data_IF_819707480820
#
_entry.id   IF_819707480820
#
_cell.length_a   1.000
_cell.length_b   1.000
_cell.length_c   1.000
_cell.angle_alpha   90.00
_cell.angle_beta   90.00
_cell.angle_gamma   90.00
#
_symmetry.space_group_name_H-M   'P 1'
#
loop_
_entity.id
_entity.type
_entity.pdbx_description
1 polymer ?
#
# COMPACT_ATOMS: atom_id res chain seq x y z
N UNK A 1 -20.07 7.20 -11.30
CA UNK A 1 -19.49 8.44 -11.28
C UNK A 1 -18.54 9.34 -9.99
N UNK A 2 -18.68 8.38 -8.91
CA UNK A 2 -18.10 8.78 -7.95
C UNK A 2 -16.91 8.48 -7.62
N UNK A 3 -16.31 7.38 -8.33
CA UNK A 3 -14.97 6.13 -7.95
C UNK A 3 -13.91 7.58 -9.04
N UNK A 4 -14.82 8.02 -10.00
CA UNK A 4 -13.90 8.65 -11.08
C UNK A 4 -13.53 10.13 -10.27
N UNK A 5 -14.64 10.93 -9.55
CA UNK A 5 -14.29 12.02 -8.91
C UNK A 5 -13.66 11.61 -7.95
N UNK A 6 -13.02 11.05 -7.48
CA UNK A 6 -12.34 10.22 -6.08
C UNK A 6 -10.87 10.49 -7.17
N UNK A 7 -10.70 9.49 -7.64
CA UNK A 7 -9.42 9.48 -8.66
C UNK A 7 -8.89 10.43 -8.99
N UNK A 8 -10.12 11.44 -9.51
CA UNK A 8 -9.59 12.86 -10.41
C UNK A 8 -8.99 13.69 -8.79
N UNK A 9 -9.76 13.74 -8.13
CA UNK A 9 -9.17 14.46 -6.69
C UNK A 9 -7.88 13.63 -6.00
N UNK A 10 -7.73 12.64 -6.32
CA UNK A 10 -6.42 12.12 -5.77
C UNK A 10 -5.38 12.54 -6.81
N UNK A 11 -5.13 12.29 -7.85
CA UNK A 11 -4.42 12.77 -9.11
C UNK A 11 -3.86 14.38 -8.67
N UNK A 12 -5.00 15.21 -8.59
CA UNK A 12 -4.36 16.59 -8.19
C UNK A 12 -3.52 16.69 -7.05
N UNK A 13 -3.64 15.82 -5.95
CA UNK A 13 -3.55 15.82 -4.64
C UNK A 13 -2.03 15.34 -5.00
N UNK A 14 -1.71 14.03 -5.75
CA UNK A 14 -0.04 13.73 -6.30
C UNK A 14 0.19 14.58 -6.49
N UNK A 15 -0.09 15.86 -7.89
CA UNK A 15 0.40 16.58 -8.39
C UNK A 15 0.80 17.56 -7.49
N UNK A 16 -0.33 18.36 -7.02
CA UNK A 16 -0.02 19.34 -5.88
C UNK A 16 1.31 19.15 -5.12
N UNK A 17 0.97 18.26 -4.57
CA UNK A 17 2.21 17.35 -3.42
C UNK A 17 3.32 17.36 -3.77
N UNK A 18 3.82 17.06 -4.83
CA UNK A 18 4.89 17.22 -5.93
C UNK A 18 5.40 17.92 -6.31
N UNK A 19 4.94 19.09 -5.92
CA UNK A 19 5.28 20.81 -6.39
C UNK A 19 5.77 21.92 -5.44
N UNK A 20 5.06 20.95 -4.14
CA UNK A 20 5.35 21.83 -2.59
C UNK A 20 6.55 22.67 -2.29
N UNK A 21 7.15 23.25 -2.28
CA UNK A 21 8.30 24.21 -1.52
C UNK A 21 8.72 23.03 -0.57
N UNK A 22 9.92 23.09 0.00
CA UNK A 22 10.58 22.54 0.71
C UNK A 22 10.28 22.84 1.95
N UNK A 23 9.51 24.33 2.52
CA UNK A 23 9.58 24.54 3.41
C UNK A 23 8.31 24.25 3.93
N UNK A 24 7.21 24.36 3.04
CA UNK A 24 6.14 23.31 3.47
C UNK A 24 5.84 21.83 4.35
N UNK A 25 7.30 21.14 2.75
CA UNK A 25 7.35 19.61 3.29
C UNK A 25 7.55 19.86 4.91
N UNK A 26 8.74 20.43 5.05
CA UNK A 26 9.44 20.48 6.22
C UNK A 26 8.68 20.38 7.57
N UNK A 27 7.59 21.43 7.39
CA UNK A 27 6.30 21.56 8.44
C UNK A 27 6.12 20.45 8.26
N UNK A 28 5.06 20.26 7.21
CA UNK A 28 4.39 18.60 6.89
C UNK A 28 5.08 17.54 7.50
N UNK A 29 6.34 17.13 7.52
CA UNK A 29 6.99 16.06 7.35
C UNK A 29 7.71 15.96 8.75
N UNK A 30 8.19 17.16 9.48
CA UNK A 30 9.04 16.90 10.66
C UNK A 30 8.84 16.33 11.54
N UNK A 31 7.55 15.86 12.10
CA UNK A 31 6.97 14.89 13.48
C UNK A 31 6.82 13.53 12.97
N UNK A 32 6.82 13.21 11.65
CA UNK A 32 6.95 11.84 10.84
C UNK A 32 8.77 11.63 10.65
N UNK A 33 9.10 12.59 11.27
CA UNK A 33 10.49 11.82 10.69
C UNK A 33 11.20 10.77 11.38
N UNK A 34 10.53 10.55 12.70
CA UNK A 34 10.93 9.61 13.75
C UNK A 34 12.13 9.77 13.92
N UNK A 35 13.12 10.65 14.00
CA UNK A 35 14.51 10.62 14.09
C UNK A 35 15.64 9.43 14.52
N UNK A 36 15.66 9.20 15.71
CA UNK A 36 16.23 8.45 15.96
C UNK A 36 15.61 7.13 17.15
N UNK A 37 14.21 7.42 17.08
CA UNK A 37 13.74 6.72 17.57
C UNK A 37 13.20 5.30 17.31
N UNK A 38 13.52 4.56 18.35
CA UNK A 38 13.24 2.80 17.54
C UNK A 38 14.78 2.53 16.57
N UNK A 39 15.59 3.32 16.16
CA UNK A 39 16.90 2.80 16.09
C UNK A 39 17.93 1.80 16.81
N UNK A 40 17.95 0.45 17.17
CA UNK A 40 19.33 0.46 17.96
C UNK A 40 20.17 -0.67 17.08
N UNK A 41 21.06 -0.57 18.45
CA UNK A 41 22.36 -1.25 17.46
C UNK A 41 22.18 -2.66 18.01
N UNK A 42 22.52 -3.71 17.69
CA UNK A 42 22.63 -5.04 18.01
C UNK A 42 24.25 -5.44 17.98
N UNK A 43 24.61 -5.61 18.94
CA UNK A 43 25.86 -5.69 19.65
C UNK A 43 26.63 -7.26 19.33
N UNK A 44 25.64 -8.31 19.17
CA UNK A 44 25.78 -9.52 18.50
C UNK A 44 26.38 -9.39 17.20
N UNK A 45 25.66 -9.35 15.98
CA UNK A 45 25.58 -8.82 14.81
C UNK A 45 26.71 -8.01 14.37
N UNK A 46 26.82 -7.01 14.81
CA UNK A 46 26.73 -5.71 14.66
C UNK A 46 26.44 -4.79 13.80
N UNK A 47 25.36 -5.12 13.76
CA UNK A 47 24.35 -4.16 12.63
C UNK A 47 23.64 -3.54 13.56
N UNK A 48 22.82 -2.35 12.99
CA UNK A 48 21.56 -1.28 13.29
C UNK A 48 20.54 -1.81 12.95
N UNK A 49 18.90 -1.81 13.54
CA UNK A 49 18.46 -2.04 13.27
C UNK A 49 17.08 -1.43 13.54
N UNK A 50 15.66 -1.23 13.06
CA UNK A 50 15.10 -0.61 13.20
C UNK A 50 13.60 -1.02 14.44
N UNK A 51 13.34 -0.98 15.12
CA UNK A 51 12.75 -1.98 15.90
C UNK A 51 11.35 -1.51 15.81
N UNK A 52 11.02 0.03 15.85
CA UNK A 52 10.01 0.36 15.92
C UNK A 52 8.95 0.32 14.44
N UNK A 53 9.74 0.25 13.30
CA UNK A 53 9.75 0.22 12.02
C UNK A 53 8.90 -1.57 11.34
N UNK A 54 9.38 -2.49 11.90
CA UNK A 54 9.21 -3.50 12.57
C UNK A 54 8.34 -3.96 12.88
N UNK A 55 7.99 -3.71 13.88
CA UNK A 55 6.97 -3.58 15.15
C UNK A 55 5.54 -3.35 14.14
N UNK A 56 6.08 -1.50 13.53
CA UNK A 56 4.74 -1.44 12.47
C UNK A 56 4.11 -2.61 11.94
N UNK A 57 5.18 -2.71 10.54
CA UNK A 57 5.75 -3.68 10.04
C UNK A 57 4.55 -5.02 10.26
N UNK A 58 4.54 -5.61 11.27
CA UNK A 58 4.03 -6.50 11.92
C UNK A 58 2.43 -6.37 12.30
N UNK A 59 2.39 -5.04 12.74
CA UNK A 59 0.87 -4.95 13.24
C UNK A 59 0.09 -4.82 11.86
N UNK A 60 0.58 -4.23 10.61
CA UNK A 60 0.35 -4.15 9.38
C UNK A 60 -0.06 -5.23 8.78
N UNK A 61 0.95 -6.21 8.40
CA UNK A 61 0.58 -8.09 8.54
C UNK A 61 -0.74 -8.42 9.04
N UNK A 62 -0.81 -8.02 10.21
CA UNK A 62 -2.03 -8.53 11.40
C UNK A 62 -2.94 -7.84 11.00
N UNK A 63 -3.25 -6.91 10.20
CA UNK A 63 -3.99 -5.99 10.23
C UNK A 63 -4.64 -6.17 8.56
N UNK A 64 -3.91 -6.70 7.67
CA UNK A 64 -4.09 -7.32 6.40
C UNK A 64 -4.33 -8.55 6.14
N UNK A 65 -4.14 -9.48 6.93
CA UNK A 65 -4.63 -10.95 7.40
C UNK A 65 -6.38 -10.59 8.08
N UNK A 66 -6.49 -10.03 8.76
CA UNK A 66 -7.54 -9.72 9.77
C UNK A 66 -8.45 -8.83 9.55
N UNK A 67 -8.07 -7.90 8.39
CA UNK A 67 -9.22 -6.77 8.18
C UNK A 67 -10.51 -7.10 8.26
N UNK A 68 -11.28 -8.52 7.61
CA UNK A 68 -12.56 -8.63 7.79
C UNK A 68 -13.35 -8.46 8.50
N UNK A 69 -12.63 -9.03 9.70
CA UNK A 69 -13.08 -8.88 10.68
C UNK A 69 -13.34 -7.67 12.20
N UNK A 70 -12.96 -6.39 11.05
CA UNK A 70 -12.57 -5.18 11.46
C UNK A 70 -13.97 -4.13 10.69
N UNK A 71 -14.90 -3.84 11.68
CA UNK A 71 -15.88 -2.85 11.26
C UNK A 71 -15.15 -1.70 10.45
N UNK A 72 -15.57 -1.18 9.09
CA UNK A 72 -14.80 0.17 8.45
C UNK A 72 -13.46 -0.41 8.26
N UNK A 73 -13.09 -1.42 7.65
CA UNK A 73 -11.45 -1.87 7.47
C UNK A 73 -10.96 -0.86 6.85
N UNK A 74 -11.93 -0.32 5.71
CA UNK A 74 -11.26 0.69 4.74
C UNK A 74 -10.86 2.15 5.10
N UNK A 75 -11.88 2.71 6.34
CA UNK A 75 -11.66 3.74 6.93
C UNK A 75 -10.16 3.77 7.92
N UNK A 76 -9.92 2.67 8.67
CA UNK A 76 -8.75 1.87 8.87
C UNK A 76 -7.60 2.18 8.61
N UNK A 77 -7.48 1.31 7.19
CA UNK A 77 -6.72 0.97 5.91
C UNK A 77 -6.09 2.68 5.93
N UNK A 78 -7.18 3.54 5.15
CA UNK A 78 -6.78 4.96 4.83
C UNK A 78 -6.02 5.60 5.81
N UNK A 79 -6.60 5.82 7.25
CA UNK A 79 -5.64 6.20 7.94
C UNK A 79 -3.69 5.95 8.31
N UNK A 80 -4.40 4.26 8.07
CA UNK A 80 -2.82 3.62 8.41
C UNK A 80 -1.97 4.05 7.22
N UNK A 81 -2.77 3.82 6.05
CA UNK A 81 -1.90 4.32 4.73
C UNK A 81 -1.04 5.84 4.84
N UNK A 82 -2.23 6.91 5.25
CA UNK A 82 -2.01 8.24 5.37
C UNK A 82 -0.51 8.05 6.07
N UNK A 83 -0.84 7.55 7.30
CA UNK A 83 0.25 7.76 8.45
C UNK A 83 1.87 7.68 7.71
N UNK A 84 1.53 6.23 7.17
CA UNK A 84 2.55 5.74 6.39
C UNK A 84 3.53 6.39 5.27
N UNK A 85 2.48 7.24 4.71
CA UNK A 85 2.61 7.45 3.27
C UNK A 85 3.64 9.01 3.86
N UNK A 86 2.87 9.66 5.17
CA UNK A 86 3.74 10.94 5.62
C UNK A 86 5.13 10.35 6.11
N UNK A 87 5.33 9.39 6.81
CA UNK A 87 6.94 8.81 7.13
C UNK A 87 7.57 8.24 6.46
N UNK A 88 6.80 8.02 5.40
CA UNK A 88 7.61 7.63 3.84
C UNK A 88 8.42 8.92 3.37
N UNK A 89 7.62 9.90 3.31
CA UNK A 89 6.99 11.54 2.51
C UNK A 89 8.25 11.91 3.84
N UNK A 90 8.23 11.98 4.74
CA UNK A 90 9.58 12.43 5.87
C UNK A 90 11.35 11.86 5.37
N UNK A 91 11.12 11.01 5.65
CA UNK A 91 12.18 9.97 4.83
C UNK A 91 13.00 10.46 3.81
N UNK A 92 12.16 10.52 2.63
CA UNK A 92 12.16 10.97 1.09
C UNK A 92 12.78 12.04 1.16
N UNK A 93 12.06 13.16 1.92
CA UNK A 93 12.19 14.88 1.84
C UNK A 93 13.93 14.88 2.39
N UNK A 94 13.76 14.21 3.24
CA UNK A 94 15.28 14.46 4.29
C UNK A 94 16.77 13.28 3.13
N UNK A 95 16.69 12.32 2.75
CA UNK A 95 17.15 11.96 1.93
C UNK A 95 17.74 12.90 0.88
N UNK A 96 16.55 13.18 0.02
CA UNK A 96 16.85 14.04 -0.88
C UNK A 96 17.08 15.08 -0.81
N UNK A 97 17.35 15.73 0.38
CA UNK A 97 17.74 17.32 0.92
C UNK A 97 19.42 17.46 0.08
N UNK A 98 20.15 16.28 -0.13
CA UNK A 98 21.31 16.53 -0.18
C UNK A 98 21.94 16.29 -1.52
N UNK A 99 20.59 15.87 -2.65
CA UNK A 99 20.75 15.78 -4.15
C UNK A 99 20.23 17.22 -4.77
N UNK A 100 20.75 16.54 -6.03
CA UNK A 100 20.03 17.95 -6.74
C UNK A 100 18.56 17.72 -7.09
N UNK A 101 18.38 19.16 -7.47
CA UNK A 101 16.94 19.37 -7.29
C UNK A 101 16.10 18.82 -8.06
N UNK A 102 16.61 18.30 -9.52
CA UNK A 102 16.11 17.43 -10.18
C UNK A 102 15.28 16.15 -9.52
N UNK A 103 17.26 15.08 -9.35
CA UNK A 103 16.59 14.38 -8.25
C UNK A 103 15.98 14.28 -7.26
N UNK A 104 16.05 15.14 -6.65
CA UNK A 104 15.05 15.41 -5.45
C UNK A 104 13.49 15.52 -6.24
N UNK A 105 13.37 16.12 -7.20
CA UNK A 105 11.58 16.08 -7.79
C UNK A 105 11.08 15.28 -8.38
N UNK A 106 12.22 14.23 -8.56
CA UNK A 106 11.85 13.35 -9.59
C UNK A 106 11.28 12.18 -8.19
N UNK A 107 12.00 12.11 -7.23
CA UNK A 107 11.79 10.92 -6.22
C UNK A 107 10.72 11.31 -5.41
N UNK A 108 10.34 12.37 -5.18
CA UNK A 108 9.20 12.83 -4.46
C UNK A 108 8.36 12.95 -5.13
N UNK A 109 7.88 12.91 -6.97
CA UNK A 109 6.56 13.16 -7.44
C UNK A 109 6.22 11.24 -7.91
N UNK A 110 7.24 10.21 -7.97
CA UNK A 110 7.59 8.75 -7.46
C UNK A 110 6.70 8.71 -6.97
N UNK A 111 7.41 8.98 -5.44
CA UNK A 111 6.76 8.06 -5.04
C UNK A 111 5.37 8.50 -4.48
N UNK A 112 4.67 10.31 -4.49
CA UNK A 112 3.44 10.26 -4.54
C UNK A 112 2.65 10.02 -5.45
N UNK A 113 2.91 9.23 -6.62
CA UNK A 113 2.43 8.77 -8.01
C UNK A 113 1.80 6.95 -7.13
N UNK A 114 3.41 6.74 -6.41
CA UNK A 114 3.05 5.44 -6.05
C UNK A 114 1.91 5.21 -5.04
N UNK A 115 2.09 6.19 -4.27
CA UNK A 115 0.93 6.33 -3.11
C UNK A 115 -0.27 6.45 -3.38
N UNK A 116 -0.11 7.79 -4.40
CA UNK A 116 -1.53 7.52 -5.04
C UNK A 116 -2.61 6.07 -6.24
N UNK A 117 -1.78 5.97 -6.34
CA UNK A 117 -2.14 4.56 -7.30
C UNK A 117 -1.94 3.14 -6.11
N UNK A 118 -1.60 3.33 -4.85
CA UNK A 118 -1.74 2.55 -4.05
C UNK A 118 -2.76 2.64 -3.28
N UNK A 119 -2.97 3.99 -2.66
CA UNK A 119 -4.51 4.26 -1.75
C UNK A 119 -5.81 3.65 -2.84
N UNK A 120 -5.67 4.61 -4.10
CA UNK A 120 -6.75 4.11 -5.31
C UNK A 120 -7.01 2.91 -5.45
N UNK A 121 -6.06 2.17 -5.88
CA UNK A 121 -6.36 0.72 -5.70
C UNK A 121 -6.68 -0.19 -4.72
N UNK A 122 -5.74 -0.27 -3.77
CA UNK A 122 -5.95 -0.56 -2.25
C UNK A 122 -7.89 -0.29 -1.88
N UNK A 123 -8.10 1.07 -2.15
CA UNK A 123 -9.58 1.14 -2.04
C UNK A 123 -10.37 0.88 -2.45
N UNK A 124 -10.51 0.09 -3.82
CA UNK A 124 -11.05 0.02 -4.90
C UNK A 124 -12.12 0.63 -5.95
N UNK A 125 -11.41 2.08 -5.90
CA UNK A 125 -11.63 3.20 -6.88
C UNK A 125 -11.53 2.69 -8.32
N UNK A 126 -9.91 1.41 -8.00
CA UNK A 126 -10.20 1.07 -9.59
C UNK A 126 -10.85 -0.26 -10.11
N UNK A 127 -11.43 -0.51 -9.65
CA UNK A 127 -11.59 -2.23 -9.81
C UNK A 127 -13.48 -1.33 -9.29
N UNK A 128 -13.80 -0.91 -9.38
CA UNK A 128 -15.25 -0.57 -8.51
C UNK A 128 -15.91 -1.32 -7.38
N UNK A 129 -15.07 -1.09 -6.49
CA UNK A 129 -15.62 -1.78 -5.29
C UNK A 129 -16.20 -3.24 -5.26
N UNK A 130 -15.80 -3.83 -6.33
CA UNK A 130 -16.06 -5.39 -6.16
C UNK A 130 -15.90 -6.55 -5.45
N UNK A 131 -15.11 -5.85 -4.28
CA UNK A 131 -14.24 -6.69 -3.36
C UNK A 131 -14.97 -6.41 -2.05
N UNK A 132 -15.61 -5.34 -1.85
CA UNK A 132 -16.49 -4.91 -0.66
C UNK A 132 -18.04 -6.30 -0.60
N UNK A 133 -18.56 -6.45 -1.68
CA UNK A 133 -19.62 -7.12 -1.26
C UNK A 133 -19.42 -8.78 -1.48
N UNK A 134 -18.10 -8.95 -1.59
CA UNK A 134 -17.93 -10.33 -1.81
C UNK A 134 -17.31 -10.92 -0.52
N UNK A 135 -16.69 -9.55 0.27
CA UNK A 135 -15.87 -10.08 1.44
C UNK A 135 -16.63 -9.93 2.94
N UNK A 136 -18.04 -9.09 2.75
CA UNK A 136 -19.50 -9.32 3.42
C UNK A 136 -19.54 -10.61 3.42
N UNK A 137 -19.98 -11.42 2.54
CA UNK A 137 -20.02 -12.94 1.86
C UNK A 137 -19.25 -14.02 2.58
N UNK A 138 -17.63 -13.93 2.67
CA UNK A 138 -16.84 -14.60 2.87
C UNK A 138 -16.84 -14.41 4.56
N UNK A 139 -17.05 -13.54 4.94
CA UNK A 139 -17.55 -13.19 6.88
C UNK A 139 -18.45 -14.43 7.15
N UNK A 140 -19.62 -14.11 6.13
CA UNK A 140 -20.92 -15.09 6.72
C UNK A 140 -20.23 -16.38 6.43
N UNK A 141 -19.73 -16.85 5.69
CA UNK A 141 -19.11 -18.40 5.21
C UNK A 141 -18.32 -18.52 6.30
N UNK A 142 -17.74 -17.63 6.50
CA UNK A 142 -17.02 -18.37 7.53
C UNK A 142 -17.66 -18.15 9.33
N UNK A 143 -18.35 -17.42 9.33
CA UNK A 143 -19.22 -17.68 10.50
C UNK A 143 -19.74 -19.15 10.72
N UNK A 144 -20.13 -19.08 8.97
CA UNK A 144 -20.86 -20.63 8.86
C UNK A 144 -19.92 -21.63 8.87
N UNK A 145 -18.44 -21.75 9.34
CA UNK A 145 -17.88 -22.80 9.23
C UNK A 145 -17.44 -23.40 7.79
N UNK A 146 -17.88 -22.99 7.01
CA UNK A 146 -18.00 -23.22 5.15
C UNK A 146 -17.09 -23.33 4.98
N UNK A 147 -15.88 -22.34 5.19
CA UNK A 147 -14.98 -21.67 4.98
C UNK A 147 -13.65 -22.73 4.65
N UNK A 148 -13.52 -23.54 5.87
CA UNK A 148 -12.87 -25.04 6.29
C UNK A 148 -13.34 -26.27 5.04
N UNK A 149 -14.21 -25.92 4.36
CA UNK A 149 -13.97 -26.98 3.42
C UNK A 149 -13.62 -27.26 2.28
N UNK A 150 -13.02 -28.11 1.66
CA UNK A 150 -12.14 -28.20 0.51
C UNK A 150 -13.40 -27.81 -0.64
N UNK A 151 -14.61 -28.11 -0.75
CA UNK A 151 -15.38 -27.73 -1.83
C UNK A 151 -15.83 -26.98 -1.89
N UNK A 152 -15.67 -25.63 -1.11
CA UNK A 152 -15.70 -24.18 -0.51
C UNK A 152 -14.51 -23.76 -1.29
N UNK A 153 -13.58 -24.04 -1.23
CA UNK A 153 -11.98 -23.41 -1.33
C UNK A 153 -12.14 -23.48 -3.17
N UNK A 154 -12.51 -24.31 -3.72
CA UNK A 154 -12.70 -24.78 -5.30
C UNK A 154 -13.99 -24.16 -5.87
N UNK A 155 -15.04 -24.30 -5.15
CA UNK A 155 -16.01 -23.45 -5.71
C UNK A 155 -16.70 -21.97 -5.55
N UNK A 156 -16.25 -21.40 -4.51
CA UNK A 156 -16.15 -20.43 -3.94
C UNK A 156 -15.35 -19.01 -4.43
N UNK A 157 -15.42 -18.04 -4.44
CA UNK A 157 -14.90 -17.42 -5.45
C UNK A 157 -14.19 -16.48 -3.94
N UNK A 158 -15.10 -15.81 -2.91
CA UNK A 158 -15.26 -15.32 -1.56
C UNK A 158 -13.70 -15.39 -1.33
N UNK A 159 -13.04 -16.51 -0.85
CA UNK A 159 -11.45 -16.73 -0.09
C UNK A 159 -10.58 -16.51 -0.94
N UNK A 160 -10.54 -16.09 -2.24
CA UNK A 160 -9.61 -15.68 -3.12
C UNK A 160 -9.74 -14.19 -2.96
N UNK A 161 -10.45 -13.77 -3.58
CA UNK A 161 -11.13 -12.31 -2.93
C UNK A 161 -10.79 -11.33 -2.17
N UNK A 162 -11.05 -12.57 -0.80
CA UNK A 162 -10.03 -11.98 0.68
C UNK A 162 -8.93 -12.21 0.14
N UNK A 163 -8.06 -12.85 0.30
CA UNK A 163 -6.61 -13.31 0.37
C UNK A 163 -6.61 -12.25 -0.94
N UNK A 164 -6.95 -11.51 -1.92
CA UNK A 164 -6.10 -10.20 -3.16
C UNK A 164 -6.55 -9.54 -2.63
N UNK A 165 -7.78 -9.03 -1.99
CA UNK A 165 -7.68 -7.85 -1.17
C UNK A 165 -6.89 -7.66 0.38
N UNK A 166 -6.73 -8.59 0.59
CA UNK A 166 -5.26 -8.79 1.92
C UNK A 166 -4.14 -8.17 1.53
N UNK A 167 -3.81 -8.80 0.41
CA UNK A 167 -2.76 -8.50 -0.70
C UNK A 167 -2.45 -6.60 -0.68
N UNK A 168 -3.42 -6.41 -1.51
CA UNK A 168 -3.61 -5.22 -1.81
C UNK A 168 -3.40 -4.09 -0.61
N UNK A 169 -4.21 -4.46 0.33
CA UNK A 169 -3.83 -3.58 1.75
C UNK A 169 -2.38 -3.77 1.62
N UNK A 170 -1.64 -4.86 2.06
CA UNK A 170 -0.36 -5.03 2.67
C UNK A 170 0.60 -5.07 1.74
N UNK A 171 0.58 -5.06 0.65
CA UNK A 171 1.66 -4.56 -0.30
C UNK A 171 2.17 -3.50 -0.37
N UNK A 172 1.26 -2.22 -0.20
CA UNK A 172 1.64 -0.52 -0.40
C UNK A 172 2.22 -0.77 1.14
N UNK A 173 1.75 -0.61 2.11
CA UNK A 173 2.28 -0.61 3.45
C UNK A 173 3.27 -1.41 3.88
N UNK A 174 3.83 -2.61 3.63
CA UNK A 174 4.91 -3.00 3.50
C UNK A 174 5.98 -2.62 2.85
N UNK A 175 5.86 -2.26 1.50
CA UNK A 175 6.99 -1.45 0.80
C UNK A 175 7.18 0.08 1.56
N UNK A 176 5.85 0.85 1.87
CA UNK A 176 6.30 1.72 2.16
C UNK A 176 7.21 1.91 3.16
N UNK A 177 7.19 1.15 4.74
CA UNK A 177 7.80 1.06 5.79
C UNK A 177 8.95 0.25 5.22
N UNK A 178 9.18 -0.64 4.36
CA UNK A 178 10.08 -1.45 4.43
C UNK A 178 11.33 0.15 3.64
N UNK A 179 10.93 0.43 2.64
CA UNK A 179 11.63 2.24 2.22
C UNK A 179 12.10 2.37 3.19
N UNK A 180 11.26 3.60 4.24
CA UNK A 180 11.49 4.18 5.77
C UNK A 180 12.16 3.92 5.80
N UNK A 181 12.41 2.73 6.89
CA UNK A 181 13.51 2.01 7.26
C UNK A 181 14.84 1.61 6.71
N UNK A 182 15.02 1.37 5.16
CA UNK A 182 15.56 1.65 5.11
C UNK A 182 16.46 2.85 4.75
N UNK A 183 15.91 4.01 4.20
CA UNK A 183 16.09 5.58 4.16
C UNK A 183 17.09 5.94 5.71
N UNK A 184 16.00 5.47 6.40
CA UNK A 184 16.47 6.08 8.13
C UNK A 184 17.87 5.46 8.45
N UNK A 185 18.22 3.68 7.86
CA UNK A 185 19.34 3.27 8.34
C UNK A 185 20.20 3.89 7.47
N UNK A 186 20.49 3.25 6.51
CA UNK A 186 21.53 3.84 5.30
C UNK A 186 21.66 5.55 5.51
N UNK A 187 20.48 6.52 5.02
CA UNK A 187 20.62 7.91 4.68
C UNK A 187 20.83 8.24 3.88
N UNK A 188 20.64 7.22 2.65
CA UNK A 188 20.49 6.98 1.27
C UNK A 188 18.99 6.80 0.60
N UNK A 189 18.97 6.34 -0.55
CA UNK A 189 17.91 6.49 -1.63
C UNK A 189 19.01 6.01 -2.44
N UNK A 190 19.44 4.84 -2.17
CA UNK A 190 20.85 3.51 -2.61
C UNK A 190 21.32 4.86 -3.81
N UNK A 191 21.61 5.80 -3.45
CA UNK A 191 22.17 6.80 -4.76
C UNK A 191 23.15 6.44 -6.04
N UNK A 192 24.06 5.32 -5.71
CA UNK A 192 24.75 4.65 -6.65
C UNK A 192 24.25 4.72 -7.95
N UNK A 193 22.89 4.14 -7.93
CA UNK A 193 21.97 3.67 -8.82
C UNK A 193 20.49 4.64 -9.45
N UNK A 194 21.18 6.00 -9.29
CA UNK A 194 19.38 6.57 -9.25
C UNK A 194 18.79 6.10 -10.06
N UNK A 195 18.69 5.23 -11.11
CA UNK A 195 18.25 4.93 -12.51
C UNK A 195 17.60 3.76 -12.38
N UNK A 196 18.18 2.95 -11.11
CA UNK A 196 17.59 1.85 -10.60
C UNK A 196 16.45 1.68 -9.68
N UNK A 197 16.80 3.19 -8.73
CA UNK A 197 15.60 3.53 -8.38
C UNK A 197 14.09 3.78 -8.72
N UNK A 198 14.54 4.93 -9.78
CA UNK A 198 12.99 4.79 -10.35
C UNK A 198 12.17 3.86 -11.29
N UNK A 199 13.31 2.87 -12.16
CA UNK A 199 12.50 1.75 -12.93
C UNK A 199 12.19 0.50 -11.76
N UNK A 200 12.62 0.95 -10.53
CA UNK A 200 11.75 0.15 -9.33
C UNK A 200 10.42 0.56 -8.68
N UNK A 201 10.42 1.90 -8.91
CA UNK A 201 9.05 2.66 -8.85
C UNK A 201 8.61 2.09 -9.82
N UNK A 202 8.95 2.16 -11.02
CA UNK A 202 7.79 2.26 -11.89
C UNK A 202 7.20 0.95 -12.05
N UNK A 203 8.33 -0.33 -12.31
CA UNK A 203 7.93 -1.76 -11.88
C UNK A 203 7.07 -1.83 -10.66
N UNK A 204 6.99 -0.79 -9.42
CA UNK A 204 5.95 -1.56 -8.42
C UNK A 204 4.65 -0.59 -8.51
N UNK A 205 4.52 0.38 -9.36
CA UNK A 205 3.14 0.99 -9.66
C UNK A 205 2.59 -0.08 -10.65
N UNK A 206 2.90 -0.36 -12.16
CA UNK A 206 2.98 -0.78 -12.74
C UNK A 206 2.10 -2.61 -11.93
N UNK A 207 2.75 -3.24 -11.05
CA UNK A 207 2.27 -4.14 -10.61
C UNK A 207 1.12 -4.08 -9.88
N UNK A 208 1.08 -2.99 -9.26
CA UNK A 208 -0.21 -2.74 -7.67
C UNK A 208 -1.39 -2.39 -9.48
N UNK A 209 -1.13 -1.46 -10.34
CA UNK A 209 -2.71 -0.91 -11.13
C UNK A 209 -2.94 -2.28 -11.84
N UNK A 210 -1.69 -2.90 -12.34
CA UNK A 210 -2.49 -4.55 -13.09
C UNK A 210 -3.02 -5.13 -12.22
N UNK A 211 -2.81 -5.64 -10.57
CA UNK A 211 -3.50 -6.22 -9.37
C UNK A 211 -4.87 -5.24 -9.03
N UNK A 212 -4.93 -4.32 -9.55
CA UNK A 212 -5.79 -3.17 -9.11
C UNK A 212 -7.42 -3.11 -9.82
N UNK A 213 -6.74 -3.62 -11.61
CA UNK A 213 -7.70 -3.26 -12.07
C UNK A 213 -8.03 -4.98 -12.74
N UNK A 214 -7.47 -5.41 -12.62
CA UNK A 214 -6.87 -6.97 -13.78
C UNK A 214 -7.41 -8.02 -12.64
N UNK A 215 -7.05 -8.16 -11.36
CA UNK A 215 -6.99 -9.51 -10.94
C UNK A 215 -8.78 -10.66 -10.40
N UNK A 216 -9.34 -8.82 -10.04
CA UNK A 216 -10.76 -9.49 -9.48
C UNK A 216 -11.57 -10.12 -10.90
N UNK A 217 -11.56 -9.41 -11.98
CA UNK A 217 -12.00 -9.85 -13.44
C UNK A 217 -11.54 -11.24 -13.91
N UNK A 218 -10.52 -11.28 -13.42
CA UNK A 218 -9.27 -12.48 -13.61
C UNK A 218 -10.03 -13.27 -12.68
N UNK A 219 -10.46 -13.48 -11.49
CA UNK A 219 -11.02 -14.51 -10.40
C UNK A 219 -12.33 -14.59 -11.36
N UNK A 220 -13.06 -13.99 -11.49
CA UNK A 220 -14.53 -14.23 -12.14
C UNK A 220 -14.52 -15.10 -13.28
N UNK A 221 -13.37 -15.29 -14.06
CA UNK A 221 -13.46 -15.81 -15.08
C UNK A 221 -13.21 -17.17 -14.92
N UNK A 222 -12.03 -17.00 -14.23
CA UNK A 222 -11.77 -18.59 -13.13
C UNK A 222 -12.78 -19.13 -12.69
N UNK A 223 -13.57 -18.46 -12.26
CA UNK A 223 -14.69 -19.23 -10.97
C UNK A 223 -15.87 -19.62 -12.14
N UNK A 224 -16.21 -18.95 -13.57
CA UNK A 224 -17.02 -19.29 -14.58
C UNK A 224 -18.33 -18.19 -13.72
N UNK A 225 -18.38 -17.00 -13.41
CA UNK A 225 -19.45 -16.72 -12.26
C UNK A 225 -20.32 -16.08 -13.54
N UNK A 226 -19.76 -15.57 -14.61
CA UNK A 226 -20.73 -15.02 -16.07
C UNK A 226 -21.97 -16.50 -16.40
N UNK A 227 -21.48 -17.79 -16.38
CA UNK A 227 -21.85 -18.70 -17.08
C UNK A 227 -22.99 -19.26 -15.70
N UNK A 228 -22.17 -19.08 -14.50
CA UNK A 228 -23.57 -19.10 -13.31
C UNK A 228 -24.76 -18.24 -13.31
N UNK A 229 -24.28 -16.94 -13.70
CA UNK A 229 -24.99 -15.68 -13.44
C UNK A 229 -26.39 -15.56 -14.96
N UNK A 230 -25.91 -16.45 -15.70
CA UNK A 230 -27.29 -16.53 -17.26
C UNK A 230 -27.37 -18.06 -17.05
N UNK A 231 -27.44 -18.71 -15.78
CA UNK A 231 -28.32 -19.88 -15.30
C UNK A 231 -29.26 -20.06 -14.51
N UNK A 232 -29.09 -18.69 -13.53
CA UNK A 232 -30.05 -18.63 -12.88
C UNK A 232 -31.03 -17.05 -13.28
#
# INVERSE_FOLDING_TARGET
MGDYIVMGIVGILVLVMSVLPKTVYNGITYTFSMHKYGIRKIQRYRTTTDTLANCIIGVLVVFSIFYCFIPFYSVVYAILFILSYLCLLAQVNRVTSKKTQQVARTVILLNNIFAGVCFLGALGFMNGHMADGVINQFMLDFHAHKVFGILYLLQNRTWMYWLFQGILFLFPLFIMWSHFKYMRLENSVKAVYFITYILKMLFLIIVVVCFSVGAFEFLDKVYQVDALKKLA
#
